data_IF_455378964869
#
_entry.id   IF_455378964869
#
_cell.length_a   1.000
_cell.length_b   1.000
_cell.length_c   1.000
_cell.angle_alpha   90.00
_cell.angle_beta   90.00
_cell.angle_gamma   90.00
#
_symmetry.space_group_name_H-M   'P 1'
#
loop_
_entity.id
_entity.type
_entity.pdbx_description
1 polymer ?
#
# COMPACT_ATOMS: atom_id res chain seq x y z
N UNK A 1 -23.05 -17.95 35.29
CA UNK A 1 -22.72 -17.23 34.01
C UNK A 1 -22.24 -18.11 33.00
N UNK A 2 -23.31 -18.15 31.97
CA UNK A 2 -23.67 -18.94 30.81
C UNK A 2 -22.58 -18.31 29.60
N UNK A 3 -21.13 -18.78 29.73
CA UNK A 3 -20.44 -18.94 28.58
C UNK A 3 -21.29 -18.88 27.03
N UNK A 4 -21.93 -18.50 26.43
CA UNK A 4 -22.74 -18.67 25.52
C UNK A 4 -21.81 -18.99 24.58
N UNK A 5 -22.01 -20.63 24.09
CA UNK A 5 -20.95 -20.80 22.76
C UNK A 5 -20.96 -20.36 21.79
N UNK A 6 -20.11 -19.45 21.41
CA UNK A 6 -19.93 -18.49 20.04
C UNK A 6 -19.83 -19.65 18.99
N UNK A 7 -21.30 -19.52 18.08
CA UNK A 7 -21.45 -20.50 17.39
C UNK A 7 -20.36 -20.55 16.31
N UNK A 8 -19.60 -21.67 15.85
CA UNK A 8 -18.51 -21.37 14.67
C UNK A 8 -18.82 -20.75 13.58
N UNK A 9 -18.08 -20.29 12.87
CA UNK A 9 -17.79 -19.63 11.39
C UNK A 9 -18.05 -20.63 10.57
N UNK A 10 -19.35 -20.44 9.30
CA UNK A 10 -19.79 -21.11 8.47
C UNK A 10 -19.27 -20.55 6.87
N UNK A 11 -19.53 -21.13 6.27
CA UNK A 11 -19.71 -20.35 4.54
C UNK A 11 -21.22 -19.14 4.42
N UNK A 12 -21.82 -19.38 5.27
CA UNK A 12 -23.53 -18.59 5.60
C UNK A 12 -23.16 -17.10 5.99
N UNK A 13 -22.02 -17.19 7.21
CA UNK A 13 -22.02 -15.98 8.20
C UNK A 13 -21.13 -14.87 7.26
N UNK A 14 -22.33 -14.04 7.14
CA UNK A 14 -22.47 -12.70 7.09
C UNK A 14 -21.64 -11.57 7.89
N UNK A 15 -20.31 -10.70 7.07
CA UNK A 15 -19.45 -10.21 7.67
C UNK A 15 -20.37 -9.08 8.00
N UNK A 16 -20.23 -8.59 9.64
CA UNK A 16 -20.42 -7.58 9.92
C UNK A 16 -21.78 -8.01 11.06
N UNK A 17 -22.52 -9.20 10.70
CA UNK A 17 -23.96 -9.71 11.60
C UNK A 17 -22.95 -9.74 12.80
N UNK A 18 -22.10 -10.27 13.22
CA UNK A 18 -21.27 -10.47 14.59
C UNK A 18 -19.13 -9.94 14.68
N UNK A 19 -19.21 -9.66 15.89
CA UNK A 19 -17.60 -9.28 15.82
C UNK A 19 -16.78 -11.06 15.63
N UNK A 20 -16.06 -11.36 14.98
CA UNK A 20 -15.42 -12.10 14.39
C UNK A 20 -13.88 -11.97 15.00
N UNK A 21 -13.53 -12.33 16.05
CA UNK A 21 -12.32 -12.92 16.98
C UNK A 21 -11.00 -13.21 15.33
N UNK A 22 -10.03 -12.46 15.00
CA UNK A 22 -8.85 -12.65 14.25
C UNK A 22 -8.33 -14.11 13.80
N UNK A 23 -8.35 -14.68 14.92
CA UNK A 23 -7.93 -16.16 15.26
C UNK A 23 -8.78 -17.01 14.78
N UNK A 24 -9.82 -16.74 15.05
CA UNK A 24 -11.58 -17.60 14.29
C UNK A 24 -11.69 -17.34 13.04
N UNK A 25 -11.48 -16.85 12.50
CA UNK A 25 -11.00 -15.86 10.69
C UNK A 25 -10.01 -16.53 10.49
N UNK A 26 -9.06 -16.61 10.78
CA UNK A 26 -7.97 -17.20 9.83
C UNK A 26 -8.21 -18.62 9.78
N UNK A 27 -8.78 -19.16 11.16
CA UNK A 27 -8.98 -20.93 11.34
C UNK A 27 -9.73 -21.19 10.29
N UNK A 28 -10.84 -20.54 10.16
CA UNK A 28 -11.97 -20.82 9.06
C UNK A 28 -11.47 -20.61 7.62
N UNK A 29 -10.69 -19.55 6.98
CA UNK A 29 -10.12 -19.28 5.78
C UNK A 29 -8.57 -20.56 5.57
N UNK A 30 -7.58 -21.19 6.55
CA UNK A 30 -7.06 -22.02 6.36
C UNK A 30 -7.92 -23.27 6.27
N UNK A 31 -8.82 -23.32 6.67
CA UNK A 31 -9.38 -24.74 6.59
C UNK A 31 -10.27 -24.88 5.35
N UNK A 32 -10.64 -24.01 5.06
CA UNK A 32 -11.48 -23.71 3.64
C UNK A 32 -10.93 -23.81 2.18
N UNK A 33 -10.00 -22.69 2.18
CA UNK A 33 -8.81 -22.66 1.24
C UNK A 33 -7.70 -23.34 0.95
N UNK A 34 -7.49 -24.65 1.98
CA UNK A 34 -5.92 -25.52 2.59
C UNK A 34 -5.12 -24.35 1.70
N UNK A 35 -3.93 -25.27 0.78
CA UNK A 35 -2.72 -24.50 0.57
C UNK A 35 -3.03 -23.08 0.02
N UNK A 36 -4.25 -22.91 -1.00
CA UNK A 36 -4.55 -21.68 -1.70
C UNK A 36 -4.97 -20.69 -0.52
N UNK A 37 -4.91 -20.73 0.76
CA UNK A 37 -4.88 -19.51 1.38
C UNK A 37 -3.79 -18.48 1.41
N UNK A 38 -2.41 -19.16 1.26
CA UNK A 38 -1.71 -17.96 1.08
C UNK A 38 -1.53 -17.10 -0.29
N UNK A 39 -2.15 -18.07 -0.97
CA UNK A 39 -2.46 -17.46 -2.67
C UNK A 39 -3.29 -15.99 -2.57
N UNK A 40 -4.22 -15.88 -1.37
CA UNK A 40 -5.40 -14.80 -1.29
C UNK A 40 -4.67 -13.85 0.38
N UNK A 41 -4.03 -13.19 0.04
CA UNK A 41 -3.65 -11.91 0.59
C UNK A 41 -5.27 -10.97 1.27
N UNK A 42 -6.02 -11.55 1.05
CA UNK A 42 -7.52 -10.30 0.76
C UNK A 42 -8.11 -11.01 2.64
N UNK A 43 -7.95 -12.38 2.30
CA UNK A 43 -8.21 -13.17 3.94
C UNK A 43 -7.41 -13.38 4.83
N UNK A 44 -6.14 -12.32 4.90
CA UNK A 44 -5.57 -12.38 5.52
C UNK A 44 -5.37 -11.53 7.03
N UNK A 45 -6.97 -10.66 6.87
CA UNK A 45 -7.27 -9.35 7.65
C UNK A 45 -8.31 -9.41 7.73
N UNK A 46 -8.82 -9.95 9.00
CA UNK A 46 -10.55 -9.79 9.54
C UNK A 46 -10.73 -8.77 9.59
N UNK A 47 -9.91 -7.24 9.89
CA UNK A 47 -10.47 -6.02 10.07
C UNK A 47 -10.67 -5.38 8.45
N UNK A 48 -10.05 -5.40 7.97
CA UNK A 48 -9.88 -5.12 6.03
C UNK A 48 -10.76 -6.16 5.76
N UNK A 49 -11.55 -7.31 5.67
CA UNK A 49 -12.62 -8.06 5.10
C UNK A 49 -13.38 -7.61 5.80
N UNK A 50 -13.97 -6.99 7.59
CA UNK A 50 -15.01 -6.71 7.60
C UNK A 50 -15.00 -4.99 7.48
N UNK A 51 -14.34 -4.36 7.32
CA UNK A 51 -14.48 -2.83 6.65
C UNK A 51 -15.07 -3.45 5.16
N UNK A 52 -14.21 -3.96 3.74
CA UNK A 52 -14.57 -4.14 2.77
C UNK A 52 -15.63 -4.80 2.54
N UNK A 53 -16.33 -6.12 2.79
CA UNK A 53 -16.85 -6.45 2.61
C UNK A 53 -18.38 -6.69 3.39
N UNK A 54 -18.67 -6.12 3.77
CA UNK A 54 -19.92 -5.58 5.14
C UNK A 54 -20.95 -6.28 3.92
N UNK A 55 -21.65 -6.94 4.91
CA UNK A 55 -22.58 -7.73 4.00
C UNK A 55 -23.10 -9.09 3.39
N UNK A 56 -21.39 -9.10 3.56
CA UNK A 56 -21.08 -10.22 2.44
C UNK A 56 -21.50 -11.86 3.01
N UNK A 57 -21.45 -12.72 2.31
CA UNK A 57 -21.15 -14.28 3.41
C UNK A 57 -19.42 -14.49 3.33
N UNK A 58 -19.46 -15.34 3.98
CA UNK A 58 -17.98 -15.62 4.02
C UNK A 58 -17.79 -16.41 2.58
N UNK A 59 -18.65 -17.21 1.77
CA UNK A 59 -18.79 -17.90 1.11
C UNK A 59 -18.61 -17.31 -0.55
N UNK A 60 -19.21 -15.53 -0.27
CA UNK A 60 -19.31 -14.78 -1.37
C UNK A 60 -17.48 -14.63 -1.72
N UNK A 61 -16.91 -13.98 -0.47
CA UNK A 61 -15.45 -14.11 -0.13
C UNK A 61 -14.89 -14.98 -0.60
N UNK A 62 -14.86 -15.95 -0.28
CA UNK A 62 -14.16 -17.49 -0.56
C UNK A 62 -14.48 -17.50 -2.22
N UNK A 63 -15.86 -17.11 -3.17
CA UNK A 63 -15.93 -17.34 -4.77
C UNK A 63 -14.95 -16.10 -5.18
N UNK A 64 -15.11 -14.90 -4.58
CA UNK A 64 -13.79 -13.84 -4.87
C UNK A 64 -12.82 -14.34 -5.14
N UNK A 65 -12.00 -15.47 -4.03
CA UNK A 65 -10.85 -15.60 -4.18
C UNK A 65 -10.25 -16.50 -5.21
N UNK A 66 -11.59 -17.34 -5.45
CA UNK A 66 -11.52 -18.61 -6.67
C UNK A 66 -11.56 -17.77 -8.29
N UNK A 67 -13.06 -16.91 -7.69
CA UNK A 67 -12.89 -16.37 -9.23
C UNK A 67 -12.86 -15.15 -8.75
N UNK A 68 -11.71 -14.66 -8.92
CA UNK A 68 -11.35 -13.01 -8.35
C UNK A 68 -12.38 -12.17 -10.21
N UNK A 69 -13.32 -12.18 -9.65
CA UNK A 69 -13.97 -10.95 -10.83
C UNK A 69 -12.92 -10.06 -10.48
N UNK A 70 -12.29 -9.51 -11.79
CA UNK A 70 -11.42 -9.29 -11.75
C UNK A 70 -11.11 -8.20 -10.44
N UNK A 71 -10.34 -7.85 -9.56
CA UNK A 71 -10.80 -6.64 -8.73
C UNK A 71 -10.40 -5.32 -9.96
N UNK A 72 -11.81 -4.88 -9.17
CA UNK A 72 -12.01 -3.70 -9.81
C UNK A 72 -10.92 -2.89 -10.71
N UNK A 73 -10.70 -3.23 -12.20
CA UNK A 73 -9.13 -2.25 -12.67
C UNK A 73 -9.17 -1.19 -11.93
N UNK A 74 -8.17 -0.28 -11.76
CA UNK A 74 -7.69 0.70 -11.00
C UNK A 74 -8.63 1.97 -11.87
N UNK A 75 -9.08 2.41 -13.37
CA UNK A 75 -9.30 3.17 -13.86
C UNK A 75 -11.12 2.65 -13.74
N UNK A 76 -11.56 1.79 -13.77
CA UNK A 76 -12.85 1.51 -13.23
C UNK A 76 -13.29 2.21 -12.02
N UNK A 77 -12.61 1.78 -10.73
CA UNK A 77 -12.93 2.26 -9.46
C UNK A 77 -12.65 3.79 -9.57
N UNK A 78 -11.51 4.35 -10.10
CA UNK A 78 -11.34 6.04 -10.25
C UNK A 78 -12.42 6.35 -11.10
N UNK A 79 -13.19 5.71 -12.07
CA UNK A 79 -14.35 6.21 -12.81
C UNK A 79 -15.43 6.43 -11.75
N UNK A 80 -15.29 5.85 -10.82
CA UNK A 80 -16.85 6.15 -9.85
C UNK A 80 -16.72 7.81 -9.43
N UNK A 81 -18.06 7.91 -8.73
CA UNK A 81 -18.53 9.43 -8.50
C UNK A 81 -17.62 9.78 -7.88
N UNK A 82 -17.20 9.54 -6.77
CA UNK A 82 -16.52 9.88 -5.62
C UNK A 82 -14.74 10.51 -5.84
N UNK A 83 -14.58 10.23 -6.89
CA UNK A 83 -13.41 10.50 -7.65
C UNK A 83 -13.56 11.24 -9.21
N UNK A 84 -14.56 11.94 -9.19
CA UNK A 84 -14.90 13.05 -10.32
C UNK A 84 -13.91 13.95 -9.76
N UNK A 85 -13.44 14.61 -8.37
CA UNK A 85 -12.98 16.05 -7.80
C UNK A 85 -11.38 15.56 -8.43
N UNK A 86 -10.87 14.17 -8.77
CA UNK A 86 -9.60 14.12 -9.12
C UNK A 86 -9.32 14.60 -10.97
N UNK A 87 -8.57 15.78 -10.98
CA UNK A 87 -8.21 15.95 -12.12
C UNK A 87 -7.85 14.83 -13.25
N UNK A 88 -8.00 14.88 -14.72
CA UNK A 88 -7.83 14.00 -15.56
C UNK A 88 -6.37 13.98 -15.67
N UNK A 89 -5.56 14.68 -15.67
CA UNK A 89 -3.94 14.68 -15.60
C UNK A 89 -3.74 13.66 -14.28
N UNK A 90 -3.87 13.65 -13.20
CA UNK A 90 -4.00 12.69 -12.18
C UNK A 90 -4.54 11.45 -12.02
N UNK A 91 -5.74 11.49 -12.46
CA UNK A 91 -6.05 9.66 -12.93
C UNK A 91 -5.38 9.65 -14.13
N UNK A 92 -4.40 10.05 -15.09
CA UNK A 92 -3.55 9.42 -16.10
C UNK A 92 -2.25 9.12 -15.30
N UNK A 93 -2.04 9.83 -14.88
CA UNK A 93 -0.60 9.88 -13.39
C UNK A 93 -1.35 8.29 -12.83
N UNK A 94 -2.25 8.12 -12.06
CA UNK A 94 -2.31 6.93 -11.28
C UNK A 94 -2.43 5.61 -12.24
N UNK A 95 -3.09 5.85 -13.33
CA UNK A 95 -3.48 4.41 -13.76
C UNK A 95 -2.00 4.12 -14.20
N UNK A 96 -1.29 5.26 -15.05
CA UNK A 96 0.19 4.85 -15.40
C UNK A 96 1.35 4.27 -14.23
N UNK A 97 0.84 4.57 -13.47
CA UNK A 97 1.68 4.44 -11.98
C UNK A 97 1.61 2.90 -11.76
N UNK A 98 0.51 2.45 -11.62
CA UNK A 98 -0.02 1.04 -10.98
C UNK A 98 0.17 0.47 -12.04
N UNK A 99 0.34 0.56 -13.96
CA UNK A 99 0.31 -0.34 -14.63
C UNK A 99 2.14 -0.74 -14.56
N UNK A 100 3.08 0.59 -14.42
CA UNK A 100 4.36 0.51 -14.13
C UNK A 100 4.65 -0.63 -13.19
N UNK A 101 3.97 -0.15 -12.10
CA UNK A 101 4.14 -1.07 -10.34
C UNK A 101 3.37 -2.26 -10.72
N UNK A 102 3.05 -2.62 -11.26
CA UNK A 102 2.22 -3.95 -11.53
C UNK A 102 3.75 -5.22 -12.81
N UNK A 103 3.65 -4.27 -13.36
CA UNK A 103 5.22 -4.57 -14.32
C UNK A 103 6.80 -5.45 -13.57
N UNK A 104 6.69 -4.42 -12.23
CA UNK A 104 7.92 -4.96 -11.22
C UNK A 104 7.07 -5.40 -9.78
N UNK A 105 6.28 -6.19 -10.04
CA UNK A 105 5.52 -7.02 -8.95
C UNK A 105 5.08 -6.40 -7.70
N UNK A 106 4.38 -4.98 -8.15
CA UNK A 106 3.88 -4.78 -6.86
C UNK A 106 2.10 -4.17 -7.53
N UNK A 107 1.20 -4.34 -6.31
CA UNK A 107 -0.20 -3.95 -6.52
C UNK A 107 -1.06 -3.41 -5.65
N UNK A 108 -2.17 -2.97 -5.66
CA UNK A 108 -2.70 -1.90 -4.39
C UNK A 108 -3.60 -2.70 -3.42
N UNK A 109 -4.13 -3.97 -4.07
CA UNK A 109 -4.68 -5.12 -3.59
C UNK A 109 -5.77 -4.68 -3.95
N UNK A 110 -6.46 -4.13 -4.75
CA UNK A 110 -8.12 -3.92 -4.98
C UNK A 110 -8.35 -3.28 -4.13
N UNK A 111 -8.17 -2.46 -3.20
CA UNK A 111 -8.79 -0.96 -2.82
C UNK A 111 -8.22 0.15 -1.96
N UNK A 112 -9.20 1.14 -2.35
CA UNK A 112 -8.55 2.62 -2.11
C UNK A 112 -8.82 2.58 -0.67
N UNK A 113 -7.66 2.95 0.13
CA UNK A 113 -8.37 3.12 1.69
C UNK A 113 -8.35 4.59 1.98
N UNK A 114 -9.32 4.89 2.52
CA UNK A 114 -10.41 6.05 3.04
C UNK A 114 -10.76 6.42 4.37
N UNK A 115 -10.53 7.30 4.68
CA UNK A 115 -11.61 7.93 6.12
C UNK A 115 -12.08 9.14 5.21
N UNK A 116 -12.81 9.90 5.71
CA UNK A 116 -13.16 11.23 5.64
C UNK A 116 -12.66 12.53 5.08
N UNK A 117 -11.47 12.26 5.55
CA UNK A 117 -10.07 13.43 5.42
C UNK A 117 -9.02 13.23 4.35
N UNK A 118 -8.55 11.86 4.12
CA UNK A 118 -7.96 11.13 3.33
C UNK A 118 -7.87 10.15 2.34
N UNK A 119 -8.10 9.85 0.91
CA UNK A 119 -7.82 8.61 0.70
C UNK A 119 -6.35 8.02 0.48
N UNK A 120 -6.22 6.76 0.26
CA UNK A 120 -5.01 6.43 0.00
C UNK A 120 -4.84 5.04 -0.90
N UNK A 121 -4.14 5.09 -2.58
CA UNK A 121 -3.32 4.32 -2.93
C UNK A 121 -2.22 3.38 -2.44
N UNK A 122 -2.43 2.27 -1.71
CA UNK A 122 -1.19 2.02 -0.97
C UNK A 122 -0.88 0.01 -1.54
N UNK A 123 0.23 0.37 -2.38
CA UNK A 123 0.83 -0.86 -3.24
C UNK A 123 1.75 -1.31 -2.02
N UNK A 124 1.72 -3.06 -2.29
CA UNK A 124 2.54 -3.62 -1.60
C UNK A 124 2.90 -4.95 -2.69
N UNK A 125 4.53 -5.01 -2.11
CA UNK A 125 5.15 -6.07 -3.26
C UNK A 125 4.21 -7.21 -3.25
N UNK A 126 4.17 -8.02 -4.53
CA UNK A 126 3.53 -9.11 -4.73
C UNK A 126 4.43 -10.82 -4.39
N UNK A 127 3.91 -12.03 -3.80
CA UNK A 127 4.40 -12.68 -3.69
C UNK A 127 5.38 -12.97 -2.23
N UNK A 128 5.82 -11.59 -1.56
CA UNK A 128 5.94 -11.60 -0.09
C UNK A 128 5.55 -11.73 0.78
N UNK A 129 5.55 -12.67 2.11
CA UNK A 129 5.41 -12.90 3.33
C UNK A 129 4.90 -11.40 4.17
N UNK A 130 5.51 -10.46 3.80
CA UNK A 130 5.24 -9.78 5.15
C UNK A 130 4.73 -8.49 3.95
N UNK A 131 4.66 -8.89 2.53
CA UNK A 131 4.27 -7.43 1.72
C UNK A 131 4.38 -6.07 1.97
N UNK A 132 6.10 -5.85 2.13
CA UNK A 132 6.49 -4.26 2.02
C UNK A 132 5.50 -3.35 1.28
N UNK A 133 5.28 -2.13 1.78
CA UNK A 133 4.80 -1.27 1.10
C UNK A 133 5.46 -0.12 1.09
N UNK A 134 6.20 0.00 0.06
CA UNK A 134 7.09 1.21 -0.53
C UNK A 134 6.67 1.99 -0.94
N UNK A 135 5.55 2.26 -1.61
CA UNK A 135 4.78 3.51 -1.87
C UNK A 135 3.28 3.43 -1.96
N UNK A 136 2.44 4.72 -1.79
CA UNK A 136 1.52 5.29 -1.87
C UNK A 136 1.06 6.44 -2.52
N UNK A 137 -0.04 6.64 -3.17
CA UNK A 137 -0.90 7.97 -3.19
C UNK A 137 -1.50 8.17 -2.72
N UNK A 138 -1.26 9.38 -2.08
CA UNK A 138 -2.30 9.95 -1.47
C UNK A 138 -3.84 10.88 -2.37
N UNK A 139 -4.89 10.84 -1.89
CA UNK A 139 -5.52 11.61 -2.50
C UNK A 139 -6.17 12.70 -1.34
N UNK A 140 -5.93 14.05 -1.51
CA UNK A 140 -6.63 14.76 -0.80
C UNK A 140 -7.99 15.10 -1.03
N UNK A 141 -8.90 15.50 0.32
CA UNK A 141 -10.30 16.52 -0.58
C UNK A 141 -10.35 17.75 -1.29
N UNK A 142 -9.88 17.74 -1.52
CA UNK A 142 -9.74 19.06 -2.85
C UNK A 142 -9.00 18.41 -4.44
N UNK A 143 -8.90 17.01 -3.75
CA UNK A 143 -8.49 16.12 -5.62
C UNK A 143 -7.33 16.12 -6.01
N UNK A 144 -6.48 16.91 -5.33
CA UNK A 144 -5.26 16.38 -5.42
C UNK A 144 -4.53 15.75 -5.15
N UNK A 145 -3.41 15.10 -5.59
CA UNK A 145 -2.75 13.89 -5.50
C UNK A 145 -1.28 13.72 -4.65
N UNK A 146 -0.36 13.15 -4.15
CA UNK A 146 0.64 13.33 -3.71
C UNK A 146 1.21 11.47 -3.45
N UNK A 147 2.66 11.25 -4.32
CA UNK A 147 3.29 9.89 -3.92
C UNK A 147 3.71 10.37 -3.05
N UNK A 148 3.97 9.63 -1.94
CA UNK A 148 4.60 9.13 -0.93
C UNK A 148 5.51 7.54 -0.72
N UNK A 149 7.13 7.83 -0.96
CA UNK A 149 8.15 6.86 -1.06
C UNK A 149 8.55 6.47 0.37
N UNK A 150 8.25 5.30 0.76
CA UNK A 150 9.30 4.54 2.05
C UNK A 150 9.96 4.15 2.07
N UNK A 151 10.86 5.05 1.38
CA UNK A 151 12.30 4.26 1.33
C UNK A 151 13.26 4.66 2.73
N UNK A 152 14.12 3.07 2.95
CA UNK A 152 15.13 2.67 3.84
C UNK A 152 16.58 2.71 3.38
N UNK A 153 17.72 3.04 4.80
CA UNK A 153 18.72 2.77 4.39
C UNK A 153 19.36 3.60 3.66
N UNK A 154 19.04 5.01 3.47
CA UNK A 154 19.08 5.97 2.36
C UNK A 154 21.39 5.81 2.48
N UNK A 155 21.78 6.14 3.20
CA UNK A 155 23.02 6.05 2.88
C UNK A 155 23.35 4.93 2.42
N UNK A 156 22.94 3.67 2.36
CA UNK A 156 23.63 2.31 1.20
C UNK A 156 23.05 2.69 -0.13
N UNK A 157 22.76 3.61 -0.45
CA UNK A 157 22.18 4.08 -1.92
C UNK A 157 22.74 5.17 -2.23
N UNK A 158 23.79 5.91 -1.19
CA UNK A 158 23.83 7.50 -1.90
C UNK A 158 24.64 7.62 -3.18
N UNK A 159 25.65 6.43 -3.66
CA UNK A 159 26.27 6.76 -4.68
C UNK A 159 24.88 6.66 -5.87
N UNK A 160 23.99 6.22 -5.48
CA UNK A 160 22.76 5.63 -6.49
C UNK A 160 21.96 7.43 -6.70
N UNK A 161 21.63 8.07 -5.29
CA UNK A 161 21.37 9.18 -5.20
C UNK A 161 21.93 10.36 -5.91
N UNK A 162 23.46 10.49 -5.84
CA UNK A 162 24.07 11.34 -5.74
C UNK A 162 24.32 11.42 -7.62
N UNK A 163 23.84 10.35 -8.70
CA UNK A 163 24.52 9.91 -9.68
C UNK A 163 23.20 10.15 -10.50
N UNK A 164 21.75 10.16 -9.69
CA UNK A 164 20.19 10.40 -10.15
C UNK A 164 20.52 11.84 -10.88
N UNK A 165 18.76 11.56 -11.85
CA UNK A 165 18.52 12.77 -12.19
C UNK A 165 18.26 14.10 -11.28
N UNK A 166 18.35 15.29 -11.74
CA UNK A 166 18.00 16.49 -10.65
C UNK A 166 16.81 16.29 -9.67
N UNK A 167 15.62 15.80 -10.58
CA UNK A 167 14.82 15.55 -10.12
C UNK A 167 14.35 14.44 -9.20
N UNK A 168 15.09 13.21 -9.36
CA UNK A 168 15.01 12.78 -8.22
C UNK A 168 15.86 12.70 -7.23
N UNK A 169 17.20 13.35 -7.46
CA UNK A 169 17.84 14.52 -5.98
C UNK A 169 16.98 14.85 -5.31
N UNK A 170 16.38 15.65 -5.98
CA UNK A 170 15.38 16.71 -5.75
C UNK A 170 14.48 15.89 -4.66
N UNK A 171 13.69 14.88 -4.80
CA UNK A 171 12.87 13.61 -3.79
C UNK A 171 13.81 13.75 -2.14
N UNK A 172 14.64 13.48 -2.50
CA UNK A 172 15.97 13.32 -1.40
C UNK A 172 16.05 14.56 -0.25
N UNK A 173 15.98 16.07 -1.39
CA UNK A 173 16.65 16.82 -0.83
C UNK A 173 15.95 18.26 -0.79
N UNK A 174 14.55 18.38 -1.48
CA UNK A 174 13.26 19.00 -0.91
C UNK A 174 12.87 18.85 0.17
N UNK A 175 11.54 20.33 0.99
CA UNK A 175 11.39 20.04 2.73
C UNK A 175 10.26 19.29 2.62
N UNK A 176 10.07 18.48 1.42
CA UNK A 176 8.30 17.91 1.68
C UNK A 176 9.28 16.78 2.82
N UNK A 177 7.93 16.04 3.79
CA UNK A 177 8.39 15.05 4.64
C UNK A 177 9.21 15.47 5.57
N UNK A 178 9.59 15.97 5.43
CA UNK A 178 10.67 16.56 6.80
C UNK A 178 10.08 16.43 8.07
N UNK A 179 10.72 15.84 8.94
CA UNK A 179 10.15 15.39 10.58
C UNK A 179 9.67 16.73 11.17
N UNK A 180 8.85 16.42 11.66
CA UNK A 180 8.18 17.78 12.25
C UNK A 180 8.12 17.74 13.73
N UNK A 181 8.62 16.02 14.05
CA UNK A 181 8.85 15.85 16.03
C UNK A 181 7.48 15.27 16.28
N UNK A 182 6.19 15.43 15.23
CA UNK A 182 5.17 15.12 16.03
C UNK A 182 5.10 13.44 16.92
N UNK A 183 5.82 12.86 17.13
CA UNK A 183 6.10 11.72 18.08
C UNK A 183 7.16 11.33 18.77
N UNK A 184 8.17 12.83 19.27
CA UNK A 184 9.22 11.98 20.00
C UNK A 184 9.37 11.78 21.58
N UNK A 185 9.81 10.95 21.61
CA UNK A 185 10.04 10.19 23.43
C UNK A 185 11.43 10.26 23.42
N UNK A 186 11.80 10.80 24.30
CA UNK A 186 13.44 10.69 24.99
C UNK A 186 14.11 11.00 23.41
N UNK A 187 13.50 12.44 22.81
CA UNK A 187 14.65 12.90 21.72
C UNK A 187 14.38 12.01 20.11
N UNK A 188 14.08 11.10 20.59
CA UNK A 188 13.89 10.03 19.21
C UNK A 188 12.56 9.72 18.83
N UNK A 189 12.24 9.72 17.58
CA UNK A 189 10.56 8.74 16.80
C UNK A 189 10.73 8.00 17.53
N UNK A 190 8.94 7.68 18.04
CA UNK A 190 8.87 6.85 18.68
C UNK A 190 8.45 5.60 17.72
N UNK A 191 8.09 5.78 16.65
CA UNK A 191 7.49 4.94 15.28
C UNK A 191 8.66 4.65 14.59
N UNK A 192 9.86 5.17 14.97
CA UNK A 192 10.98 5.16 14.08
C UNK A 192 10.81 5.08 12.43
N UNK A 193 9.85 6.36 12.14
CA UNK A 193 9.26 6.82 11.05
C UNK A 193 10.66 7.43 9.96
N UNK A 194 11.31 8.46 10.95
CA UNK A 194 12.60 9.21 10.57
C UNK A 194 13.56 8.15 10.16
N UNK A 195 14.29 9.20 8.86
CA UNK A 195 15.73 8.55 8.29
C UNK A 195 16.31 9.96 8.39
N UNK A 196 17.24 9.77 9.07
CA UNK A 196 18.80 10.79 8.80
C UNK A 196 19.81 10.27 7.96
N UNK A 197 19.92 10.79 7.27
CA UNK A 197 20.96 10.86 5.94
C UNK A 197 21.81 12.04 5.35
N UNK A 198 22.66 12.24 4.53
CA UNK A 198 23.77 13.08 4.16
C UNK A 198 23.64 12.81 2.65
N UNK A 199 23.59 14.01 2.48
CA UNK A 199 23.86 13.55 0.82
C UNK A 199 24.44 15.40 0.53
N UNK A 200 25.61 15.37 -0.45
CA UNK A 200 26.10 16.75 -0.76
C UNK A 200 26.72 17.39 0.63
N UNK A 201 26.89 16.45 2.01
CA UNK A 201 27.30 17.13 3.29
C UNK A 201 26.23 17.98 3.84
N UNK A 202 25.54 17.72 3.28
CA UNK A 202 24.09 18.26 4.32
C UNK A 202 23.28 17.44 4.87
N UNK A 203 22.60 17.82 5.87
CA UNK A 203 21.69 16.73 7.02
C UNK A 203 20.80 16.81 6.34
N UNK A 204 19.89 15.67 6.18
CA UNK A 204 18.23 15.34 6.09
C UNK A 204 17.76 14.67 7.04
N UNK A 205 16.57 15.32 7.49
CA UNK A 205 15.79 14.48 8.47
C UNK A 205 14.03 14.27 7.78
N UNK A 206 13.81 12.77 7.26
CA UNK A 206 12.52 12.90 6.53
C UNK A 206 11.56 11.75 7.37
N UNK A 207 10.55 11.58 7.09
CA UNK A 207 9.79 10.39 7.71
C UNK A 207 9.34 9.77 6.07
N UNK A 208 9.13 10.09 5.45
CA UNK A 208 9.05 10.08 3.92
C UNK A 208 9.61 10.72 2.78
N UNK A 209 9.46 10.29 1.78
CA UNK A 209 10.12 11.18 0.34
C UNK A 209 8.92 11.22 -0.72
N UNK A 210 8.90 12.23 -0.84
CA UNK A 210 7.53 12.90 -1.90
C UNK A 210 8.21 14.22 -2.94
N UNK A 211 7.91 13.81 -4.42
CA UNK A 211 8.35 14.94 -5.12
C UNK A 211 7.41 16.10 -5.18
N UNK A 212 8.26 16.71 -5.22
CA UNK A 212 7.14 18.10 -6.03
C UNK A 212 6.14 18.45 -6.68
N UNK A 213 5.93 17.38 -7.66
CA UNK A 213 5.29 17.61 -9.12
C UNK A 213 5.11 15.55 -8.93
N UNK A 214 3.34 15.18 -9.30
CA UNK A 214 3.87 13.77 -10.43
C UNK A 214 3.47 14.33 -11.92
N UNK A 215 4.34 13.80 -12.44
CA UNK A 215 4.21 14.09 -14.06
C UNK A 215 4.12 11.94 -14.83
N UNK A 216 3.53 11.87 -15.74
CA UNK A 216 3.52 10.77 -15.88
C UNK A 216 4.99 10.48 -16.72
N UNK A 217 5.49 11.14 -17.42
CA UNK A 217 7.06 11.25 -18.27
C UNK A 217 7.93 10.65 -16.82
N UNK A 218 8.03 10.94 -15.48
CA UNK A 218 8.64 10.40 -14.46
C UNK A 218 8.49 9.48 -13.52
N UNK A 219 7.91 8.84 -14.82
CA UNK A 219 7.21 7.52 -14.02
C UNK A 219 8.38 6.27 -14.14
N UNK A 220 9.33 6.17 -15.05
CA UNK A 220 10.10 5.57 -15.38
C UNK A 220 10.92 5.54 -14.56
N UNK A 221 11.30 6.54 -14.14
CA UNK A 221 12.48 7.12 -13.10
C UNK A 221 11.86 6.63 -11.61
N UNK A 222 10.79 6.92 -11.11
CA UNK A 222 10.00 5.97 -9.87
C UNK A 222 10.31 5.42 -9.47
N UNK A 223 9.89 4.20 -10.72
CA UNK A 223 10.23 2.46 -10.92
C UNK A 223 11.68 2.32 -10.61
N UNK A 224 12.81 2.79 -11.54
CA UNK A 224 14.03 2.76 -11.27
C UNK A 224 14.89 2.79 -9.46
N UNK A 225 13.94 3.76 -8.99
CA UNK A 225 14.45 4.08 -7.68
C UNK A 225 13.61 3.11 -7.05
N UNK A 226 12.55 2.57 -7.14
CA UNK A 226 11.32 1.25 -6.35
C UNK A 226 12.68 0.71 -6.83
N UNK A 227 13.38 -0.15 -7.42
CA UNK A 227 14.03 -1.08 -8.03
C UNK A 227 15.18 -1.08 -7.12
N UNK A 228 15.91 -0.15 -7.11
CA UNK A 228 17.26 0.55 -6.64
C UNK A 228 16.85 -0.21 -4.75
N UNK A 229 16.05 0.51 -4.67
CA UNK A 229 15.30 0.39 -2.75
C UNK A 229 14.94 -1.02 -2.44
N UNK A 230 14.31 -1.60 -3.47
CA UNK A 230 13.70 -2.71 -3.24
C UNK A 230 13.84 -3.77 -4.38
N UNK A 231 15.10 -4.05 -5.01
CA UNK A 231 14.90 -5.51 -5.72
C UNK A 231 14.64 -6.42 -5.50
N UNK A 232 13.84 -6.79 -7.01
CA UNK A 232 13.27 -8.12 -6.89
C UNK A 232 14.41 -9.39 -6.97
N UNK A 233 14.10 -9.75 -5.69
CA UNK A 233 14.54 -11.27 -5.61
C UNK A 233 15.30 -11.92 -6.80
N UNK A 234 15.98 -12.17 -7.67
CA UNK A 234 16.46 -12.94 -9.00
C UNK A 234 15.54 -14.11 -8.62
N UNK A 235 14.87 -14.76 -8.82
CA UNK A 235 14.46 -16.04 -8.89
C UNK A 235 15.56 -17.29 -8.83
N UNK A 236 16.24 -18.04 -8.01
CA UNK A 236 17.34 -19.14 -8.34
C UNK A 236 16.42 -20.30 -9.60
N UNK A 237 16.99 -19.58 -10.53
CA UNK A 237 16.99 -20.50 -12.29
C UNK A 237 17.44 -21.82 -11.19
N UNK A 238 15.99 -22.49 -10.98
CA UNK A 238 16.05 -24.42 -10.69
C UNK A 238 16.68 -25.02 -11.89
#
# INVERSE_FOLDING_TARGET
MDKTKKEPLTEDTVIGSRKIAAVEFRKFFKKTLGDDYEKYPVVHNVIKVSLNHKGKTLQEIIEECHNPTGSKRLDEILAEDRFEIISMPDKAFIIAFDKALNEVGYDFGGTIFGNRDLMAIVYGKTGTKTRPCPTRIHIENDGSISLRLYLHKIDDHRHYIENASAYIREVFTNDIGKCCGCNLKDGKCKYKCTKTYTIDGHLFNKCYFEPTNTAVENIPEYIDLLSEFYPTKKGKCS
#
